data_IF_320947322217
#
_entry.id   IF_320947322217
#
_cell.length_a   1.000
_cell.length_b   1.000
_cell.length_c   1.000
_cell.angle_alpha   90.00
_cell.angle_beta   90.00
_cell.angle_gamma   90.00
#
_symmetry.space_group_name_H-M   'P 1'
#
loop_
_entity.id
_entity.type
_entity.pdbx_description
1 polymer ?
#
# COMPACT_ATOMS: atom_id res chain seq x y z
N UNK A 1 40.54 15.17 -25.81
CA UNK A 1 40.87 15.55 -24.59
C UNK A 1 41.16 16.67 -24.33
N UNK A 2 40.20 17.36 -22.99
CA UNK A 2 40.41 18.26 -22.67
C UNK A 2 40.35 17.92 -21.04
N UNK A 3 41.73 18.47 -20.37
CA UNK A 3 41.72 18.34 -18.74
C UNK A 3 40.66 19.30 -18.13
N UNK A 4 39.83 18.65 -17.18
CA UNK A 4 39.28 19.23 -16.02
C UNK A 4 40.13 19.80 -14.66
N UNK A 5 40.67 20.92 -14.62
CA UNK A 5 41.35 21.91 -13.45
C UNK A 5 40.14 21.45 -12.58
N UNK A 6 40.90 21.26 -11.46
CA UNK A 6 40.36 20.83 -9.60
C UNK A 6 40.51 22.17 -9.04
N UNK A 7 39.08 22.93 -8.68
CA UNK A 7 39.37 23.78 -7.70
C UNK A 7 39.65 23.31 -6.08
N UNK A 8 40.31 24.57 -5.28
CA UNK A 8 40.50 24.17 -4.01
C UNK A 8 39.05 24.52 -3.25
N UNK A 9 38.68 24.31 -2.64
CA UNK A 9 36.94 24.26 -1.54
C UNK A 9 38.17 24.87 0.28
N UNK A 10 37.74 26.61 0.25
CA UNK A 10 38.68 26.78 1.06
C UNK A 10 37.10 26.86 2.38
N UNK A 11 37.72 26.37 3.76
CA UNK A 11 36.53 26.43 4.89
C UNK A 11 37.01 27.14 5.88
N UNK A 12 35.84 28.88 6.09
CA UNK A 12 36.28 29.85 6.61
C UNK A 12 36.15 29.11 8.35
N UNK A 13 37.42 29.22 8.75
CA UNK A 13 37.49 29.27 10.07
C UNK A 13 37.04 30.55 11.17
N UNK A 14 36.03 30.24 12.03
CA UNK A 14 34.88 31.08 12.52
C UNK A 14 34.84 31.00 14.23
N UNK A 15 35.99 31.58 14.92
CA UNK A 15 35.48 32.00 16.20
C UNK A 15 35.67 31.15 17.74
N UNK A 16 36.37 30.76 18.41
CA UNK A 16 36.04 30.96 19.32
C UNK A 16 35.81 32.16 20.90
N UNK A 17 34.21 31.52 20.89
CA UNK A 17 33.69 32.69 22.14
C UNK A 17 34.31 31.62 23.55
N UNK A 18 34.72 32.34 24.26
CA UNK A 18 35.01 32.03 26.04
C UNK A 18 33.97 32.33 26.54
N UNK A 19 33.40 31.50 27.13
CA UNK A 19 32.17 31.39 28.64
C UNK A 19 32.63 30.62 29.72
N UNK A 20 31.66 31.51 30.99
CA UNK A 20 32.78 31.48 32.08
C UNK A 20 32.66 29.96 32.81
N UNK A 21 33.36 29.74 33.63
CA UNK A 21 33.15 28.66 34.97
C UNK A 21 32.14 29.35 35.85
N UNK A 22 31.16 29.01 36.28
CA UNK A 22 30.41 29.19 36.99
C UNK A 22 30.16 27.54 38.47
N UNK A 23 31.14 27.54 38.96
CA UNK A 23 30.89 26.58 40.24
C UNK A 23 29.86 26.94 40.89
N UNK A 24 28.38 26.01 40.80
CA UNK A 24 27.34 26.05 41.58
C UNK A 24 26.92 24.71 41.59
N UNK A 25 27.39 23.86 42.74
CA UNK A 25 26.65 23.04 43.49
C UNK A 25 26.51 21.67 43.38
N UNK A 26 27.28 20.68 43.48
CA UNK A 26 27.06 19.39 44.33
C UNK A 26 25.71 19.20 44.94
N UNK A 27 24.91 19.10 44.38
CA UNK A 27 23.62 18.03 45.12
C UNK A 27 23.42 16.40 44.54
N UNK A 28 24.02 15.75 45.43
CA UNK A 28 23.76 14.19 45.08
C UNK A 28 21.93 13.97 44.73
N UNK A 29 21.85 14.39 43.16
CA UNK A 29 20.86 13.58 43.01
C UNK A 29 21.04 12.24 42.26
N UNK A 30 21.12 11.34 42.97
CA UNK A 30 21.16 10.00 42.52
C UNK A 30 19.72 9.72 42.10
N UNK A 31 19.77 10.50 40.82
CA UNK A 31 19.06 10.49 39.86
C UNK A 31 19.00 8.48 39.52
N UNK A 32 18.10 7.95 40.02
CA UNK A 32 17.72 6.47 38.90
C UNK A 32 17.32 6.64 37.91
N UNK A 33 18.25 6.33 37.01
CA UNK A 33 18.27 6.43 35.82
C UNK A 33 18.29 5.07 35.76
N UNK A 34 17.35 4.87 35.96
CA UNK A 34 16.38 2.97 35.62
C UNK A 34 16.48 3.34 33.90
N UNK A 35 17.31 3.40 33.65
CA UNK A 35 16.83 3.05 31.66
C UNK A 35 15.95 1.68 31.64
N UNK A 36 14.64 2.57 31.01
CA UNK A 36 13.81 1.57 31.07
C UNK A 36 14.22 0.84 29.37
N UNK A 37 15.08 -0.57 29.49
CA UNK A 37 15.81 -1.08 28.37
C UNK A 37 14.46 -2.73 28.45
N UNK A 38 13.36 -2.14 29.53
CA UNK A 38 12.45 -3.99 28.85
C UNK A 38 11.94 -3.55 27.54
N UNK A 39 12.27 -2.11 26.90
CA UNK A 39 11.95 -2.19 25.41
C UNK A 39 12.32 -3.38 24.45
N UNK A 40 13.28 -4.34 25.05
CA UNK A 40 14.25 -5.35 23.87
C UNK A 40 13.20 -6.54 23.67
N UNK A 41 11.88 -6.99 24.11
CA UNK A 41 11.17 -8.03 24.29
C UNK A 41 9.99 -7.87 23.85
N UNK A 42 9.81 -7.14 22.79
CA UNK A 42 8.00 -7.36 22.51
C UNK A 42 8.13 -8.50 21.70
N UNK A 43 7.42 -9.93 22.20
CA UNK A 43 7.39 -10.80 21.13
C UNK A 43 7.29 -10.47 19.53
N UNK A 44 7.79 -10.99 18.50
CA UNK A 44 7.94 -10.65 17.17
C UNK A 44 6.71 -11.38 16.85
N UNK A 45 6.33 -10.43 15.41
CA UNK A 45 4.59 -10.75 14.93
C UNK A 45 5.32 -12.54 14.26
N UNK A 46 3.73 -12.98 14.98
CA UNK A 46 4.27 -14.11 14.50
C UNK A 46 2.89 -14.60 13.11
N UNK A 47 3.54 -15.60 12.46
CA UNK A 47 2.62 -15.96 11.59
C UNK A 47 2.67 -17.43 11.13
N UNK A 48 1.51 -17.82 11.16
CA UNK A 48 0.76 -19.56 10.77
C UNK A 48 1.72 -19.86 9.62
N UNK A 49 2.66 -21.06 9.61
CA UNK A 49 3.05 -22.43 8.71
C UNK A 49 2.06 -22.16 7.57
N UNK A 50 0.48 -22.65 7.52
CA UNK A 50 -0.52 -22.30 6.70
C UNK A 50 -0.69 -21.64 5.84
N UNK A 51 0.02 -19.96 5.73
CA UNK A 51 0.41 -18.90 4.60
C UNK A 51 1.19 -20.01 3.67
N UNK A 52 1.39 -20.60 3.83
CA UNK A 52 1.91 -21.33 2.47
C UNK A 52 1.33 -22.52 2.05
N UNK A 53 0.28 -22.75 2.37
CA UNK A 53 -0.86 -24.04 1.80
C UNK A 53 -1.46 -23.44 0.79
N UNK A 54 -0.83 -22.40 -0.07
CA UNK A 54 -1.69 -22.07 -1.05
C UNK A 54 -1.97 -23.09 -2.26
N UNK A 55 -1.57 -24.40 -2.26
CA UNK A 55 -1.92 -25.40 -3.02
C UNK A 55 -3.58 -25.51 -2.79
N UNK A 56 -4.04 -25.56 -1.64
CA UNK A 56 -5.62 -25.64 -0.94
C UNK A 56 -6.35 -24.59 -1.36
N UNK A 57 -5.91 -23.47 -2.26
CA UNK A 57 -7.09 -22.36 -2.57
C UNK A 57 -6.73 -22.48 -4.22
N UNK A 58 -7.88 -22.29 -4.87
CA UNK A 58 -8.25 -22.63 -5.81
C UNK A 58 -7.98 -21.27 -6.82
N UNK A 59 -6.92 -21.47 -7.90
CA UNK A 59 -6.61 -20.64 -8.41
C UNK A 59 -8.07 -19.79 -9.14
N UNK A 60 -7.73 -18.52 -8.80
CA UNK A 60 -9.30 -17.45 -9.36
C UNK A 60 -8.65 -16.50 -10.13
N UNK A 61 -8.96 -16.80 -11.76
CA UNK A 61 -8.66 -16.15 -12.79
C UNK A 61 -9.09 -14.61 -12.60
N UNK A 62 -8.78 -13.06 -12.66
CA UNK A 62 -9.52 -12.18 -12.39
C UNK A 62 -9.09 -11.02 -14.06
N UNK A 63 -10.55 -11.53 -14.98
CA UNK A 63 -10.19 -11.00 -16.20
C UNK A 63 -11.71 -9.72 -15.78
N UNK A 64 -11.58 -8.93 -16.34
CA UNK A 64 -13.04 -8.02 -16.75
C UNK A 64 -12.59 -6.35 -18.05
N UNK A 65 -13.99 -6.48 -18.27
CA UNK A 65 -13.91 -5.66 -19.81
C UNK A 65 -13.81 -4.28 -19.28
N UNK A 66 -13.87 -3.45 -17.75
CA UNK A 66 -13.18 -2.11 -17.55
C UNK A 66 -12.00 -1.89 -17.16
N UNK A 67 -11.25 -0.53 -17.09
CA UNK A 67 -9.81 -0.22 -17.13
C UNK A 67 -9.64 -0.77 -15.13
N UNK A 68 -8.82 -1.50 -15.37
CA UNK A 68 -8.34 -2.39 -13.97
C UNK A 68 -8.62 -3.10 -13.53
N UNK A 69 -9.42 -3.71 -13.90
CA UNK A 69 -10.39 -5.14 -13.66
C UNK A 69 -9.67 -5.89 -13.70
N UNK A 70 -9.01 -6.13 -14.77
CA UNK A 70 -8.12 -7.25 -15.09
C UNK A 70 -6.22 -7.33 -14.40
N UNK A 71 -6.10 -8.62 -13.48
CA UNK A 71 -4.87 -9.07 -12.92
C UNK A 71 -4.71 -10.00 -12.72
N UNK A 72 -2.98 -10.74 -12.16
CA UNK A 72 -2.68 -11.91 -12.17
C UNK A 72 -2.13 -11.71 -10.41
N UNK A 73 -2.69 -12.72 -9.85
CA UNK A 73 -2.42 -13.09 -8.59
C UNK A 73 -2.07 -14.44 -8.01
N UNK A 74 -1.18 -14.92 -6.99
CA UNK A 74 -1.07 -16.06 -6.28
C UNK A 74 -2.08 -15.75 -4.95
N UNK A 75 -3.10 -16.50 -4.71
CA UNK A 75 -4.09 -16.03 -3.96
C UNK A 75 -3.83 -17.05 -2.60
N UNK A 76 -3.56 -16.82 -1.27
CA UNK A 76 -3.77 -17.34 -0.15
C UNK A 76 -4.55 -17.39 0.27
N UNK A 77 -4.74 -18.49 1.65
CA UNK A 77 -5.56 -18.40 2.41
C UNK A 77 -5.36 -17.32 3.62
N UNK A 78 -6.46 -16.15 3.65
CA UNK A 78 -6.89 -15.18 4.44
C UNK A 78 -6.67 -15.34 6.25
N UNK A 79 -7.10 -16.72 6.38
CA UNK A 79 -6.56 -17.05 7.91
C UNK A 79 -5.69 -16.30 8.48
N UNK A 80 -4.37 -16.91 8.05
CA UNK A 80 -2.82 -16.67 8.63
C UNK A 80 -3.19 -15.38 8.72
N UNK A 81 -3.23 -14.56 7.73
CA UNK A 81 -3.09 -13.50 7.50
C UNK A 81 -3.99 -12.12 8.12
N UNK A 82 -5.09 -12.90 8.49
CA UNK A 82 -5.76 -11.94 9.37
C UNK A 82 -5.34 -12.35 10.62
N UNK A 83 -4.79 -13.24 11.37
CA UNK A 83 -4.48 -13.35 12.41
C UNK A 83 -3.34 -12.62 12.60
N UNK A 84 -2.32 -12.25 12.03
CA UNK A 84 -1.22 -11.46 11.88
C UNK A 84 -1.60 -9.74 11.90
N UNK A 85 -2.70 -9.78 11.39
CA UNK A 85 -3.32 -8.18 11.27
C UNK A 85 -3.69 -7.95 12.78
N UNK A 86 -4.79 -8.75 13.58
CA UNK A 86 -5.10 -8.53 14.24
C UNK A 86 -3.86 -8.39 15.76
N UNK A 87 -2.59 -9.15 15.30
CA UNK A 87 -1.61 -8.76 16.16
C UNK A 87 -1.11 -7.52 15.97
N UNK A 88 -1.41 -6.71 14.62
CA UNK A 88 -0.58 -5.73 14.44
C UNK A 88 -1.24 -4.46 14.93
N UNK A 89 -2.30 -4.77 14.58
CA UNK A 89 -4.03 -3.43 15.49
C UNK A 89 -3.39 -3.36 16.87
N UNK A 90 -2.75 -4.01 17.21
CA UNK A 90 -2.66 -4.20 18.82
C UNK A 90 -1.19 -3.55 19.30
N UNK A 91 -0.28 -3.60 17.84
CA UNK A 91 1.03 -2.85 18.09
C UNK A 91 0.89 -1.05 17.55
N UNK A 92 0.27 -0.91 16.68
CA UNK A 92 0.17 0.36 16.17
C UNK A 92 -0.64 1.48 16.69
N UNK A 93 -0.29 2.82 16.82
CA UNK A 93 -1.54 3.72 17.27
C UNK A 93 -2.47 4.35 16.34
N UNK A 94 -2.34 3.69 15.34
CA UNK A 94 -3.37 4.05 14.28
C UNK A 94 -4.12 3.34 14.13
N UNK A 95 -5.60 3.68 13.68
CA UNK A 95 -6.71 2.59 12.71
C UNK A 95 -6.29 2.28 11.58
N UNK A 96 -6.16 0.94 11.66
CA UNK A 96 -6.30 0.05 10.51
C UNK A 96 -7.28 -0.12 9.59
N UNK A 97 -7.54 -0.34 8.26
CA UNK A 97 -8.02 -0.89 7.54
C UNK A 97 -7.63 -2.39 7.08
N UNK A 98 -8.34 -3.24 6.59
CA UNK A 98 -8.33 -4.66 5.29
C UNK A 98 -8.94 -4.48 4.22
N UNK A 99 -8.32 -5.45 3.52
CA UNK A 99 -9.03 -5.77 2.31
C UNK A 99 -10.12 -7.16 2.38
N UNK A 100 -9.76 -8.03 3.70
CA UNK A 100 -10.61 -9.19 3.83
C UNK A 100 -9.83 -10.01 2.98
N UNK A 101 -9.10 -9.95 2.38
CA UNK A 101 -8.26 -11.06 1.25
C UNK A 101 -6.90 -11.07 1.48
N UNK A 102 -6.07 -12.23 1.00
CA UNK A 102 -4.44 -12.42 0.87
C UNK A 102 -4.46 -13.03 -0.57
N UNK A 103 -3.34 -11.84 -1.41
CA UNK A 103 -2.72 -12.31 -2.27
C UNK A 103 -1.52 -12.08 -2.46
N UNK A 104 -0.47 -12.49 -3.30
CA UNK A 104 0.58 -11.65 -4.02
C UNK A 104 0.09 -11.45 -5.13
N UNK A 105 0.07 -10.08 -5.82
CA UNK A 105 0.14 -9.87 -6.82
C UNK A 105 0.87 -9.81 -7.84
N UNK A 106 0.66 -10.71 -9.08
CA UNK A 106 2.36 -11.38 -10.06
C UNK A 106 1.87 -10.35 -11.29
N UNK A 107 1.11 -9.71 -11.56
CA UNK A 107 0.79 -8.68 -12.90
C UNK A 107 -0.29 -7.57 -12.13
N UNK A 108 -0.20 -6.73 -12.16
CA UNK A 108 -0.65 -5.15 -11.45
C UNK A 108 -1.81 -4.97 -12.76
N UNK A 109 -2.83 -4.55 -12.43
CA UNK A 109 -4.12 -3.96 -13.50
C UNK A 109 -3.16 -2.48 -13.74
N UNK A 110 -2.49 -2.06 -13.73
CA UNK A 110 -1.61 -0.87 -14.99
C UNK A 110 -1.17 -1.30 -15.33
N UNK A 111 0.07 -2.25 -15.06
CA UNK A 111 0.96 -2.92 -15.96
C UNK A 111 -0.30 -4.04 -16.95
N UNK A 112 -1.05 -4.70 -16.99
CA UNK A 112 -2.08 -5.04 -17.45
C UNK A 112 -2.42 -4.13 -18.53
N UNK A 113 -3.38 -3.24 -18.10
CA UNK A 113 -4.05 -2.50 -19.83
C UNK A 113 -3.70 -1.61 -19.75
N UNK A 114 -2.10 -0.76 -19.28
CA UNK A 114 -1.25 0.23 -19.83
C UNK A 114 0.00 -0.32 -20.38
N UNK A 115 0.25 -1.64 -20.52
CA UNK A 115 1.56 -2.29 -21.10
C UNK A 115 1.30 -3.52 -21.85
N UNK A 116 0.74 -4.54 -21.54
CA UNK A 116 0.41 -5.78 -22.05
C UNK A 116 -0.62 -6.17 -22.89
N UNK A 117 -1.76 -5.17 -22.49
CA UNK A 117 -2.81 -5.37 -23.22
C UNK A 117 -2.89 -4.43 -24.42
N UNK A 118 -2.19 -3.10 -24.58
CA UNK A 118 -1.92 -2.46 -25.54
C UNK A 118 -1.07 -3.19 -27.21
N UNK A 119 -0.38 -4.37 -26.38
CA UNK A 119 0.60 -5.20 -26.84
C UNK A 119 -0.09 -6.30 -27.64
N UNK A 120 -1.48 -6.55 -27.20
CA UNK A 120 -2.50 -7.61 -27.63
C UNK A 120 -1.71 -8.80 -27.10
N UNK A 121 -1.48 -8.57 -25.89
CA UNK A 121 -1.60 -9.85 -24.85
C UNK A 121 -2.80 -9.66 -23.66
N UNK A 122 -3.80 -10.90 -24.18
CA UNK A 122 -5.03 -11.54 -23.21
C UNK A 122 -4.81 -11.53 -21.62
N UNK A 123 -5.44 -11.85 -21.39
CA UNK A 123 -6.07 -11.98 -20.25
C UNK A 123 -6.05 -13.73 -19.53
N UNK A 124 -6.63 -14.31 -21.08
CA UNK A 124 -6.63 -15.32 -20.67
C UNK A 124 -4.90 -16.11 -21.25
N UNK A 125 -4.57 -15.32 -21.99
CA UNK A 125 -2.87 -15.70 -22.20
C UNK A 125 -1.92 -16.03 -21.05
N UNK A 126 -2.50 -14.68 -20.42
CA UNK A 126 -1.70 -14.33 -19.01
C UNK A 126 -1.98 -15.59 -18.11
N UNK A 127 -3.63 -16.19 -17.67
CA UNK A 127 -4.08 -16.74 -16.79
C UNK A 127 -3.30 -18.53 -17.28
N UNK A 128 -3.53 -18.73 -18.61
CA UNK A 128 -3.64 -20.23 -19.36
C UNK A 128 -1.24 -20.10 -18.71
N UNK A 129 -0.63 -18.88 -18.87
CA UNK A 129 0.12 -19.20 -18.72
C UNK A 129 0.62 -19.45 -16.76
N UNK A 130 -0.07 -19.27 -16.18
CA UNK A 130 -0.44 -19.15 -15.13
C UNK A 130 -0.37 -20.59 -14.02
N UNK A 131 -1.75 -21.00 -14.93
CA UNK A 131 -1.99 -22.46 -14.85
C UNK A 131 -0.77 -23.32 -14.89
N UNK A 132 -0.26 -23.25 -16.01
CA UNK A 132 1.04 -24.21 -16.78
C UNK A 132 1.72 -23.69 -16.30
N UNK A 133 2.08 -22.91 -14.99
CA UNK A 133 3.31 -22.72 -14.22
C UNK A 133 2.94 -23.34 -12.53
N UNK A 134 1.55 -23.55 -12.74
CA UNK A 134 0.91 -24.28 -11.61
C UNK A 134 1.12 -23.30 -10.28
N UNK A 135 0.50 -22.02 -10.59
CA UNK A 135 1.02 -21.10 -9.39
C UNK A 135 0.24 -20.86 -8.21
N UNK A 136 -0.59 -21.75 -8.05
CA UNK A 136 -0.57 -22.14 -6.90
C UNK A 136 0.24 -23.29 -6.05
N UNK A 137 0.98 -23.22 -6.71
CA UNK A 137 2.14 -24.30 -6.02
C UNK A 137 3.75 -22.89 -5.91
N UNK A 138 3.26 -22.21 -6.27
CA UNK A 138 4.68 -21.37 -6.67
C UNK A 138 5.37 -21.04 -4.89
N UNK A 139 6.57 -21.78 -4.69
CA UNK A 139 7.16 -21.62 -3.48
C UNK A 139 7.65 -19.98 -2.73
N UNK A 140 7.06 -19.17 -1.91
CA UNK A 140 7.42 -18.04 -1.54
C UNK A 140 8.59 -18.28 -0.15
N UNK A 141 8.97 -16.93 0.33
CA UNK A 141 9.74 -16.69 1.31
C UNK A 141 9.42 -15.31 1.86
N UNK A 142 8.30 -15.77 3.22
CA UNK A 142 8.61 -14.23 3.86
C UNK A 142 9.43 -13.67 4.59
N UNK A 143 9.32 -12.40 4.13
CA UNK A 143 10.97 -11.60 4.90
C UNK A 143 10.42 -10.91 6.13
N UNK A 144 9.85 -10.13 6.45
CA UNK A 144 9.59 -9.00 7.13
C UNK A 144 8.28 -8.42 7.25
N UNK A 145 7.69 -7.87 8.11
CA UNK A 145 6.59 -6.63 7.64
C UNK A 145 7.29 -5.82 7.71
N UNK A 146 7.04 -5.15 6.36
CA UNK A 146 7.10 -4.21 5.64
C UNK A 146 6.58 -2.86 6.39
N UNK A 147 6.37 -1.91 6.04
CA UNK A 147 6.11 -0.12 6.31
C UNK A 147 6.51 0.63 5.45
N UNK A 148 5.33 1.64 4.88
CA UNK A 148 5.37 2.75 3.74
C UNK A 148 4.13 3.70 4.43
N UNK A 149 4.84 5.32 4.47
CA UNK A 149 4.54 6.38 5.49
C UNK A 149 4.56 7.60 3.97
N UNK A 150 3.69 7.85 3.46
CA UNK A 150 3.77 9.17 2.91
C UNK A 150 2.95 10.51 3.57
N UNK A 151 3.24 11.99 2.87
CA UNK A 151 2.05 12.63 3.84
C UNK A 151 0.56 12.57 2.99
N UNK A 152 -0.44 12.77 3.79
CA UNK A 152 -1.15 13.34 4.18
C UNK A 152 -1.41 14.01 2.49
N UNK A 153 -2.57 14.03 1.38
CA UNK A 153 -2.61 15.29 0.74
C UNK A 153 -2.90 16.14 1.55
N UNK A 154 -3.36 17.30 1.51
CA UNK A 154 -3.65 18.53 2.23
C UNK A 154 -5.28 18.08 1.75
N UNK A 155 -6.45 17.71 2.43
CA UNK A 155 -7.87 17.25 2.19
C UNK A 155 -8.22 18.88 1.39
N UNK A 156 -8.78 18.03 0.19
CA UNK A 156 -8.95 19.69 -0.85
C UNK A 156 -9.62 20.71 0.35
N UNK A 157 -9.09 21.65 0.62
CA UNK A 157 -9.88 22.67 1.41
C UNK A 157 -10.89 22.97 0.40
N UNK A 158 -12.23 22.20 1.44
CA UNK A 158 -13.54 22.22 1.15
C UNK A 158 -13.80 24.06 1.09
N UNK A 159 -13.02 24.79 -0.23
CA UNK A 159 -12.78 26.19 -0.57
C UNK A 159 -14.65 26.24 -0.99
N UNK A 160 -15.31 26.45 0.60
CA UNK A 160 -16.41 27.21 0.61
C UNK A 160 -16.68 28.24 -0.31
N UNK A 161 -16.53 28.22 -1.37
CA UNK A 161 -16.93 28.83 -2.44
C UNK A 161 -18.34 28.63 -2.45
N UNK A 162 -19.07 30.04 -1.02
CA UNK A 162 -20.52 30.74 -1.57
C UNK A 162 -21.15 30.67 -2.96
N UNK A 163 -20.17 30.65 -3.89
CA UNK A 163 -20.78 30.45 -5.45
C UNK A 163 -21.62 29.15 -5.38
N UNK A 164 -21.12 28.34 -5.05
CA UNK A 164 -21.36 26.31 -5.26
C UNK A 164 -22.64 26.33 -4.69
N UNK A 165 -22.52 26.74 -3.08
CA UNK A 165 -23.96 26.85 -2.60
C UNK A 165 -25.36 27.56 -3.64
N UNK A 166 -24.66 29.04 -3.92
CA UNK A 166 -25.65 29.75 -4.64
C UNK A 166 -25.98 29.00 -6.05
N UNK A 167 -24.67 28.75 -6.89
CA UNK A 167 -25.63 27.59 -7.95
C UNK A 167 -26.18 26.73 -7.85
N UNK A 168 -25.98 25.68 -6.43
CA UNK A 168 -26.85 24.78 -6.69
C UNK A 168 -28.53 25.12 -6.22
N UNK A 169 -28.22 26.40 -5.31
CA UNK A 169 -29.56 26.61 -4.99
C UNK A 169 -30.37 27.83 -6.32
N UNK A 170 -29.80 27.74 -7.37
CA UNK A 170 -30.45 28.14 -8.54
C UNK A 170 -30.53 27.00 -9.99
N UNK A 171 -29.73 25.93 -9.63
CA UNK A 171 -30.06 24.84 -9.92
C UNK A 171 -31.14 23.86 -9.46
N UNK A 172 -31.69 23.93 -8.39
CA UNK A 172 -32.46 23.34 -7.61
C UNK A 172 -33.97 24.29 -7.17
N UNK A 173 -34.42 24.52 -8.29
CA UNK A 173 -36.01 24.74 -8.53
C UNK A 173 -36.87 24.05 -7.75
N UNK A 174 -37.38 25.30 -6.82
CA UNK A 174 -38.34 24.45 -5.71
C UNK A 174 -39.53 23.46 -5.63
N UNK A 175 -39.44 22.80 -6.70
CA UNK A 175 -40.36 21.80 -6.61
C UNK A 175 -39.65 20.31 -6.91
N UNK A 176 -38.12 20.08 -6.72
CA UNK A 176 -38.01 18.95 -7.32
C UNK A 176 -37.51 18.08 -5.63
N UNK A 177 -38.25 17.06 -5.19
CA UNK A 177 -37.62 16.26 -4.23
C UNK A 177 -36.18 16.08 -4.10
N UNK A 178 -35.86 16.07 -3.04
CA UNK A 178 -34.23 16.04 -2.78
C UNK A 178 -33.75 14.19 -3.77
N UNK A 179 -34.65 13.24 -3.38
CA UNK A 179 -34.76 11.85 -3.94
C UNK A 179 -34.48 12.05 -5.69
N UNK A 180 -35.30 12.97 -6.12
CA UNK A 180 -35.24 12.63 -7.54
C UNK A 180 -34.02 13.53 -8.35
N UNK A 181 -33.67 14.66 -7.45
CA UNK A 181 -32.76 15.26 -8.08
C UNK A 181 -31.65 14.33 -7.62
N UNK A 182 -31.34 13.59 -7.39
CA UNK A 182 -30.33 12.22 -6.55
C UNK A 182 -30.32 11.50 -7.75
N UNK A 183 -31.88 10.60 -8.02
CA UNK A 183 -32.14 9.82 -9.18
C UNK A 183 -31.47 9.95 -10.82
N UNK A 184 -31.86 11.67 -10.58
CA UNK A 184 -31.26 11.83 -12.23
C UNK A 184 -30.04 12.29 -13.01
N UNK A 185 -29.65 12.35 -11.79
CA UNK A 185 -27.64 12.73 -11.37
C UNK A 185 -27.13 11.29 -11.57
N UNK A 186 -27.62 10.22 -11.16
CA UNK A 186 -27.13 9.17 -11.04
C UNK A 186 -27.65 8.14 -12.56
N UNK A 187 -28.38 8.44 -13.13
CA UNK A 187 -29.33 7.93 -14.12
C UNK A 187 -28.62 8.93 -15.79
N UNK A 188 -28.07 10.00 -15.51
CA UNK A 188 -27.32 10.72 -16.34
C UNK A 188 -26.18 9.96 -17.43
N UNK A 189 -26.13 9.24 -18.22
CA UNK A 189 -25.08 9.19 -19.12
C UNK A 189 -24.30 10.00 -19.46
N UNK A 190 -23.71 10.96 -18.76
CA UNK A 190 -22.83 12.15 -19.06
C UNK A 190 -21.49 11.62 -18.54
N UNK A 191 -20.58 11.13 -19.24
CA UNK A 191 -19.11 10.28 -19.06
C UNK A 191 -18.15 11.44 -18.47
N UNK A 192 -18.70 12.99 -18.11
CA UNK A 192 -17.79 13.56 -17.75
C UNK A 192 -17.45 13.79 -15.99
N UNK A 193 -18.65 13.97 -15.57
CA UNK A 193 -18.77 13.64 -14.20
C UNK A 193 -18.54 12.60 -13.02
N UNK A 194 -18.23 11.51 -13.83
CA UNK A 194 -17.82 10.46 -13.12
C UNK A 194 -16.46 10.20 -12.65
N UNK A 195 -15.57 10.85 -13.08
CA UNK A 195 -13.80 10.97 -13.32
C UNK A 195 -13.34 11.17 -12.12
N UNK A 196 -14.18 12.03 -11.34
CA UNK A 196 -13.80 12.44 -9.86
C UNK A 196 -14.66 12.24 -8.68
N UNK A 197 -15.45 11.55 -9.04
CA UNK A 197 -16.51 11.32 -7.75
C UNK A 197 -15.87 10.02 -6.81
N UNK A 198 -14.95 10.00 -5.58
CA UNK A 198 -14.94 8.75 -4.66
C UNK A 198 -16.08 8.12 -4.13
N UNK A 199 -16.55 6.83 -4.69
CA UNK A 199 -17.63 5.90 -4.04
C UNK A 199 -17.74 6.16 -2.22
N UNK A 200 -17.99 7.16 -1.93
CA UNK A 200 -17.82 7.22 -0.26
C UNK A 200 -18.67 8.92 -0.32
N UNK A 201 -19.19 9.28 -0.88
CA UNK A 201 -20.30 10.38 -0.51
C UNK A 201 -21.71 9.83 -1.11
N UNK A 202 -22.23 8.99 -0.27
CA UNK A 202 -23.61 8.89 -0.49
C UNK A 202 -23.75 7.84 1.29
N UNK A 203 -23.35 7.83 2.52
CA UNK A 203 -24.05 8.16 3.96
C UNK A 203 -23.83 9.20 4.97
N UNK A 204 -24.64 9.14 5.62
CA UNK A 204 -24.65 9.60 7.34
C UNK A 204 -24.65 11.32 7.33
N UNK A 205 -26.43 11.66 7.06
CA UNK A 205 -26.63 12.69 7.78
C UNK A 205 -27.49 12.31 9.48
N UNK A 206 -26.77 11.91 10.38
CA UNK A 206 -26.97 11.52 11.79
C UNK A 206 -26.13 12.73 12.84
N UNK A 207 -26.73 13.92 13.28
CA UNK A 207 -26.02 14.84 13.74
C UNK A 207 -26.02 14.41 15.18
N UNK A 208 -24.76 14.52 15.66
CA UNK A 208 -24.30 13.60 17.21
C UNK A 208 -23.45 12.52 16.84
N UNK A 209 -22.97 12.33 15.92
CA UNK A 209 -21.53 11.79 16.23
C UNK A 209 -20.43 11.78 16.86
N UNK A 210 -19.96 11.44 18.03
CA UNK A 210 -18.83 11.97 18.81
C UNK A 210 -17.41 12.60 17.55
N UNK A 211 -17.15 13.20 17.97
CA UNK A 211 -16.32 14.44 16.82
C UNK A 211 -15.04 13.16 17.07
N UNK A 212 -14.94 12.69 15.90
CA UNK A 212 -13.87 11.79 15.16
C UNK A 212 -12.13 12.10 15.95
N UNK A 213 -11.39 11.37 16.34
CA UNK A 213 -10.20 12.17 16.58
C UNK A 213 -9.34 12.33 15.44
N UNK A 214 -8.70 13.34 15.30
CA UNK A 214 -8.09 13.81 14.28
C UNK A 214 -7.41 12.85 13.31
N UNK A 215 -7.33 12.47 12.26
CA UNK A 215 -6.76 11.38 11.47
C UNK A 215 -5.35 11.92 11.30
N UNK A 216 -4.41 10.92 11.24
CA UNK A 216 -2.72 11.05 11.18
C UNK A 216 -2.31 12.08 10.18
N UNK A 217 -1.61 13.24 10.22
CA UNK A 217 -0.76 13.64 9.13
C UNK A 217 -0.13 12.80 8.01
N UNK A 218 -0.23 12.13 7.92
CA UNK A 218 0.08 10.83 6.77
C UNK A 218 -0.72 9.63 6.63
N UNK A 219 -0.69 8.87 5.54
CA UNK A 219 -1.20 8.04 4.91
C UNK A 219 -0.14 6.74 5.51
N UNK A 220 -0.73 5.55 5.75
CA UNK A 220 0.56 4.43 5.74
C UNK A 220 -0.39 3.30 5.81
N UNK A 221 0.68 2.47 4.96
CA UNK A 221 0.49 1.01 4.91
C UNK A 221 1.17 -0.09 5.45
N UNK A 222 0.55 -1.11 5.74
CA UNK A 222 1.82 -2.50 6.37
C UNK A 222 1.23 -3.52 5.52
N UNK A 223 2.43 -4.54 5.38
CA UNK A 223 2.37 -5.36 4.15
C UNK A 223 3.45 -6.14 4.75
N UNK A 224 3.60 -8.08 4.61
CA UNK A 224 4.74 -8.89 4.16
C UNK A 224 5.10 -8.48 3.02
N UNK A 225 6.29 -8.47 3.35
CA UNK A 225 7.54 -8.34 2.43
C UNK A 225 7.67 -9.64 1.71
N UNK A 226 7.72 -10.65 0.73
CA UNK A 226 8.18 -11.83 0.01
C UNK A 226 8.90 -11.61 -1.21
N UNK A 227 9.38 -13.08 -1.01
CA UNK A 227 10.44 -13.88 -2.12
C UNK A 227 9.81 -14.66 -2.53
N UNK A 228 10.13 -14.99 -4.08
CA UNK A 228 9.65 -15.97 -5.05
C UNK A 228 10.03 -15.92 -5.89
N UNK A 229 11.09 -16.80 -6.19
CA UNK A 229 11.66 -16.82 -7.62
C UNK A 229 10.33 -17.28 -8.39
N UNK A 230 9.76 -18.49 -8.01
CA UNK A 230 8.52 -19.26 -8.87
C UNK A 230 8.32 -17.55 -9.34
N UNK A 231 7.37 -16.77 -9.42
CA UNK A 231 6.61 -15.90 -9.29
C UNK A 231 7.50 -15.38 -10.33
N UNK A 232 8.61 -14.99 -10.03
CA UNK A 232 9.66 -14.36 -11.23
C UNK A 232 9.43 -14.86 -12.15
N UNK A 233 9.76 -16.30 -12.51
CA UNK A 233 10.07 -17.12 -13.08
C UNK A 233 8.28 -16.79 -14.37
N UNK A 234 7.34 -17.00 -13.34
CA UNK A 234 6.32 -16.45 -14.57
C UNK A 234 6.11 -15.38 -15.17
N UNK A 235 6.92 -14.19 -14.07
CA UNK A 235 6.75 -12.93 -15.08
C UNK A 235 7.62 -13.14 -15.94
N UNK A 236 8.45 -13.51 -16.03
CA UNK A 236 9.91 -13.43 -17.02
C UNK A 236 9.13 -14.27 -18.43
N UNK A 237 8.06 -15.64 -17.90
CA UNK A 237 7.39 -16.40 -19.22
C UNK A 237 6.47 -15.32 -19.67
N UNK A 238 5.74 -13.83 -19.18
CA UNK A 238 4.98 -13.31 -19.20
C UNK A 238 5.53 -11.91 -20.17
N UNK A 239 7.02 -11.84 -19.86
CA UNK A 239 7.83 -10.98 -20.61
C UNK A 239 8.21 -11.06 -21.58
N UNK A 240 8.56 -12.45 -22.08
CA UNK A 240 8.46 -13.66 -23.50
C UNK A 240 7.50 -13.57 -24.06
N UNK A 241 6.18 -13.81 -23.81
CA UNK A 241 4.55 -13.35 -24.30
C UNK A 241 4.53 -12.03 -24.79
N UNK A 242 5.00 -11.37 -23.81
CA UNK A 242 4.70 -9.79 -24.46
C UNK A 242 5.68 -9.38 -25.53
N UNK A 243 6.98 -9.52 -25.31
CA UNK A 243 7.96 -9.93 -26.75
C UNK A 243 7.66 -9.99 -28.04
N UNK A 244 7.14 -11.36 -28.09
CA UNK A 244 6.31 -12.17 -29.05
C UNK A 244 5.26 -11.38 -29.56
N UNK A 245 4.68 -10.99 -29.14
CA UNK A 245 3.43 -10.06 -29.63
C UNK A 245 3.90 -8.24 -29.79
N UNK A 246 4.97 -8.06 -29.77
CA UNK A 246 5.72 -7.12 -30.67
C UNK A 246 5.71 -5.58 -29.72
N UNK A 247 5.70 -6.24 -27.97
CA UNK A 247 5.57 -5.44 -26.94
C UNK A 247 7.26 -4.79 -26.79
N UNK A 248 7.28 -3.52 -26.70
CA UNK A 248 8.87 -2.88 -26.85
C UNK A 248 9.45 -3.67 -25.83
N UNK A 249 10.92 -3.74 -26.12
CA UNK A 249 11.67 -4.00 -25.20
C UNK A 249 11.62 -2.97 -24.01
N UNK A 250 11.73 -3.90 -22.12
CA UNK A 250 11.79 -2.91 -21.22
C UNK A 250 10.52 -2.01 -20.71
N UNK A 251 9.31 -2.00 -21.62
CA UNK A 251 8.34 -1.32 -20.73
C UNK A 251 7.27 -2.10 -19.64
N UNK A 252 7.36 -3.75 -19.83
CA UNK A 252 7.32 -4.57 -19.09
C UNK A 252 8.72 -5.03 -19.19
N UNK A 253 8.53 -5.48 -17.84
CA UNK A 253 10.42 -5.84 -17.08
C UNK A 253 9.71 -6.65 -16.09
N UNK A 254 9.83 -8.24 -15.83
CA UNK A 254 9.90 -9.23 -14.99
C UNK A 254 10.55 -8.66 -13.71
N UNK A 255 11.65 -8.13 -13.38
CA UNK A 255 12.48 -7.93 -12.52
C UNK A 255 11.65 -6.80 -12.13
N UNK A 256 10.97 -5.93 -12.47
CA UNK A 256 10.25 -4.50 -11.63
C UNK A 256 9.58 -5.61 -10.83
N UNK A 257 9.43 -6.01 -10.07
CA UNK A 257 8.77 -6.86 -9.01
C UNK A 257 8.98 -7.00 -7.42
N UNK A 258 7.76 -5.77 -6.86
CA UNK A 258 7.75 -5.69 -5.48
C UNK A 258 6.74 -7.08 -4.81
N UNK A 259 6.89 -8.15 -4.91
CA UNK A 259 6.05 -9.49 -4.17
C UNK A 259 6.00 -9.10 -2.58
N UNK A 260 4.40 -8.68 -2.34
CA UNK A 260 3.80 -8.61 -1.12
C UNK A 260 2.62 -8.97 -1.09
N UNK A 261 2.21 -9.34 0.70
CA UNK A 261 0.64 -9.42 0.83
C UNK A 261 0.30 -7.66 1.73
N UNK A 262 -0.63 -7.67 1.20
CA UNK A 262 -1.12 -6.33 2.16
C UNK A 262 -1.82 -6.86 3.50
N UNK A 263 -1.30 -6.08 4.92
CA UNK A 263 -1.78 -6.22 5.84
C UNK A 263 -2.70 -5.48 6.08
N UNK A 264 -2.65 -3.88 6.47
CA UNK A 264 -3.65 -2.61 6.23
C UNK A 264 -3.22 -1.54 6.19
N UNK A 265 -4.12 -0.78 6.27
CA UNK A 265 -3.59 0.51 5.61
C UNK A 265 -4.70 1.80 6.23
N UNK A 266 -4.33 2.85 6.37
CA UNK A 266 -5.05 4.02 7.12
C UNK A 266 -6.23 4.45 6.51
N UNK A 267 -6.13 4.56 4.82
CA UNK A 267 -6.89 5.37 4.18
C UNK A 267 -7.48 4.36 2.49
N UNK A 268 -5.79 4.14 2.22
CA UNK A 268 -5.68 3.56 0.72
C UNK A 268 -4.51 2.27 0.70
N UNK A 269 -4.41 1.51 0.22
CA UNK A 269 -3.24 1.03 -0.01
C UNK A 269 -2.34 1.98 -0.73
N UNK A 270 -0.71 2.15 -0.91
CA UNK A 270 0.15 2.96 -1.35
C UNK A 270 0.90 1.82 -2.30
N UNK A 271 0.66 2.57 -3.72
CA UNK A 271 1.92 1.85 -4.55
C UNK A 271 3.24 2.33 -5.28
N UNK A 272 3.28 1.95 -5.97
CA UNK A 272 4.65 2.58 -6.86
C UNK A 272 4.43 3.90 -7.00
N UNK A 273 3.21 4.15 -7.54
CA UNK A 273 2.79 5.19 -8.14
C UNK A 273 2.55 6.26 -7.23
N UNK A 274 2.74 5.95 -5.81
CA UNK A 274 3.28 6.51 -5.02
C UNK A 274 4.15 6.85 -4.47
N UNK A 275 5.49 6.36 -4.60
CA UNK A 275 6.30 6.39 -4.49
C UNK A 275 7.05 5.19 -3.79
N UNK A 276 6.15 4.02 -3.31
CA UNK A 276 6.33 3.21 -2.50
C UNK A 276 6.88 1.72 -3.21
N UNK A 277 8.05 1.48 -2.67
CA UNK A 277 8.54 0.43 -3.24
C UNK A 277 8.27 -0.86 -1.75
N UNK A 278 8.01 -1.96 -2.55
CA UNK A 278 7.41 -2.99 -1.07
C UNK A 278 8.55 -3.90 -0.72
N UNK A 279 9.81 -3.61 -1.03
CA UNK A 279 11.14 -4.76 -0.79
C UNK A 279 11.38 -4.15 0.82
N UNK A 280 12.46 -5.60 0.84
CA UNK A 280 13.53 -5.55 1.94
C UNK A 280 13.91 -3.72 2.80
N UNK A 281 13.96 -2.76 1.99
CA UNK A 281 14.18 -1.50 2.59
C UNK A 281 13.52 -0.87 3.08
N UNK A 282 12.05 -1.36 3.30
CA UNK A 282 10.68 -1.25 4.23
C UNK A 282 10.35 -1.96 5.18
N UNK A 283 11.31 -2.94 5.19
CA UNK A 283 11.12 -4.08 6.76
C UNK A 283 11.10 -2.95 8.22
N UNK A 284 10.17 -3.00 8.99
CA UNK A 284 10.04 -2.64 10.06
C UNK A 284 9.93 -3.25 11.33
N UNK A 285 9.37 -4.50 11.03
CA UNK A 285 9.39 -5.46 12.46
C UNK A 285 9.90 -6.67 11.53
N UNK A 286 10.32 -7.82 12.55
CA UNK A 286 10.55 -9.40 12.00
C UNK A 286 9.15 -9.90 12.70
N UNK A 287 8.86 -10.96 11.35
CA UNK A 287 8.23 -12.16 11.52
C UNK A 287 8.41 -13.26 11.70
N UNK A 288 8.21 -14.12 12.71
CA UNK A 288 8.55 -15.68 12.64
C UNK A 288 7.20 -16.36 12.14
N UNK A 289 7.53 -17.33 11.33
CA UNK A 289 6.77 -18.21 11.16
C UNK A 289 6.87 -19.42 12.08
N UNK A 290 5.85 -19.43 13.03
CA UNK A 290 5.54 -20.52 14.11
C UNK A 290 4.52 -21.54 14.13
N UNK A 291 4.73 -22.93 13.95
CA UNK A 291 3.61 -23.78 14.15
C UNK A 291 3.29 -23.47 15.31
N UNK A 292 1.92 -23.25 15.78
CA UNK A 292 1.35 -23.04 17.06
C UNK A 292 1.03 -24.67 17.46
N UNK A 293 0.55 -25.53 16.45
CA UNK A 293 0.46 -26.62 16.98
C UNK A 293 1.05 -27.86 17.79
N UNK A 294 1.91 -27.26 18.10
CA UNK A 294 3.14 -28.00 19.26
C UNK A 294 3.04 -27.81 20.30
N UNK A 295 2.25 -27.26 21.06
CA UNK A 295 2.15 -26.99 22.52
C UNK A 295 0.60 -27.24 22.87
N UNK A 296 0.27 -28.51 23.29
CA UNK A 296 -0.69 -28.85 23.76
C UNK A 296 -0.05 -30.28 24.50
#
# INVERSE_FOLDING_TARGET
MPSAKSMPYQWPAGSFGRLALTATRLGLLASTVLAQSDSLWQPGLTLAPSVYNTSNVPFQPHAGPNPFDSYLQLTLDYKPVRDLFAQLVQRVPVKLQTRGEAHVTVVTPPEFDRVLKPAGVTMDEVNALAMQSRIQESRFSVECVGRARIPRPASPSVATNEKTEAVLADIVDASMDLEEAVYLAASSDNPLLLRDAPSAALMYASEDKPTAAPLPPYMEVYYVVVSSPDLLALRQRIERLFRTKGGAPGAFRAANFWPHITLGYTDRDLFVEDGIYKDRTTCWKNVVVTDHTLHW
#
